data_IF_336815672900
#
_entry.id   IF_336815672900
#
_cell.length_a   1.000
_cell.length_b   1.000
_cell.length_c   1.000
_cell.angle_alpha   90.00
_cell.angle_beta   90.00
_cell.angle_gamma   90.00
#
_symmetry.space_group_name_H-M   'P 1'
#
loop_
_entity.id
_entity.type
_entity.pdbx_description
1 polymer ?
#
# COMPACT_ATOMS: atom_id res chain seq x y z
N UNK A 1 14.52 6.96 -70.84
CA UNK A 1 14.52 7.68 -69.94
C UNK A 1 13.73 7.21 -68.57
N UNK A 2 14.31 7.11 -68.04
CA UNK A 2 14.08 6.15 -66.63
C UNK A 2 12.91 7.43 -65.57
N UNK A 3 11.29 6.93 -64.95
CA UNK A 3 11.22 7.48 -64.04
C UNK A 3 10.32 6.34 -63.61
N UNK A 4 10.27 5.52 -62.99
CA UNK A 4 9.37 4.72 -62.54
C UNK A 4 10.30 4.05 -61.10
N UNK A 5 11.18 4.90 -59.87
CA UNK A 5 11.32 4.10 -58.99
C UNK A 5 11.67 5.32 -58.13
N UNK A 6 10.08 5.65 -57.68
CA UNK A 6 10.46 7.19 -56.59
C UNK A 6 8.60 6.94 -56.20
N UNK A 7 8.12 6.15 -55.94
CA UNK A 7 6.89 5.67 -55.33
C UNK A 7 6.51 5.01 -54.26
N UNK A 8 7.94 4.05 -53.28
CA UNK A 8 7.67 3.38 -52.39
C UNK A 8 8.51 4.03 -51.07
N UNK A 9 8.85 5.05 -51.34
CA UNK A 9 9.85 5.41 -49.70
C UNK A 9 8.64 6.50 -49.24
N UNK A 10 8.04 6.97 -49.38
CA UNK A 10 7.39 7.47 -48.60
C UNK A 10 6.02 6.62 -47.91
N UNK A 11 5.72 5.48 -47.90
CA UNK A 11 5.24 5.02 -47.22
C UNK A 11 5.58 4.46 -46.18
N UNK A 12 6.64 4.15 -45.79
CA UNK A 12 7.60 3.60 -45.22
C UNK A 12 8.42 5.10 -44.08
N UNK A 13 8.50 5.85 -44.39
CA UNK A 13 8.45 6.79 -43.33
C UNK A 13 7.38 7.52 -42.49
N UNK A 14 5.99 7.20 -43.24
CA UNK A 14 4.96 7.72 -42.36
C UNK A 14 4.59 6.62 -41.09
N UNK A 15 5.04 5.07 -41.61
CA UNK A 15 4.68 4.10 -40.59
C UNK A 15 5.41 3.99 -39.37
N UNK A 16 6.73 4.44 -39.67
CA UNK A 16 7.99 5.16 -38.54
C UNK A 16 7.96 6.01 -37.63
N UNK A 17 7.29 7.10 -38.05
CA UNK A 17 6.93 7.95 -37.46
C UNK A 17 5.42 7.79 -36.83
N UNK A 18 4.21 6.98 -36.98
CA UNK A 18 3.28 6.67 -36.24
C UNK A 18 3.66 6.01 -34.85
N UNK A 19 4.73 5.12 -35.28
CA UNK A 19 4.55 4.09 -34.33
C UNK A 19 5.76 4.59 -33.47
N UNK A 20 6.85 5.43 -33.40
CA UNK A 20 8.04 6.22 -33.15
C UNK A 20 6.75 7.15 -32.25
N UNK A 21 5.71 8.05 -32.65
CA UNK A 21 5.02 8.35 -31.89
C UNK A 21 4.12 8.01 -30.70
N UNK A 22 3.72 6.43 -31.11
CA UNK A 22 3.18 5.54 -30.03
C UNK A 22 4.08 5.48 -28.74
N UNK A 23 5.35 5.01 -28.75
CA UNK A 23 6.18 4.98 -28.26
C UNK A 23 6.21 5.98 -26.99
N UNK A 24 5.99 6.98 -27.37
CA UNK A 24 6.46 7.83 -26.49
C UNK A 24 5.37 8.49 -25.73
N UNK A 25 3.98 8.03 -25.90
CA UNK A 25 3.26 7.96 -24.63
C UNK A 25 3.56 7.14 -23.99
N UNK A 26 4.59 6.77 -23.28
CA UNK A 26 4.82 6.25 -22.12
C UNK A 26 3.85 6.57 -20.81
N UNK A 27 2.50 6.32 -20.86
CA UNK A 27 1.73 6.68 -19.46
C UNK A 27 2.71 6.03 -18.44
N UNK A 28 2.55 7.23 -17.30
CA UNK A 28 3.57 6.76 -16.12
C UNK A 28 2.51 5.43 -15.90
N UNK A 29 3.73 4.29 -15.88
CA UNK A 29 3.28 3.55 -15.28
C UNK A 29 4.10 3.96 -13.41
N UNK A 30 2.63 4.10 -12.92
CA UNK A 30 3.11 4.45 -11.28
C UNK A 30 3.85 3.47 -10.39
N UNK A 31 4.60 2.40 -10.80
CA UNK A 31 5.43 1.08 -10.08
C UNK A 31 5.67 0.36 -8.93
N UNK A 32 4.84 1.65 -7.84
CA UNK A 32 4.99 1.63 -6.61
C UNK A 32 3.56 1.60 -5.99
N UNK A 33 2.25 1.52 -6.53
CA UNK A 33 1.55 1.39 -5.72
C UNK A 33 1.43 0.54 -5.02
N UNK A 34 0.14 0.35 -3.97
CA UNK A 34 -0.45 -0.88 -3.61
C UNK A 34 -0.73 -2.29 -4.80
N UNK A 35 -0.77 -3.24 -4.45
CA UNK A 35 -0.62 -4.31 -5.15
C UNK A 35 -2.11 -5.17 -4.81
N UNK A 36 -2.44 -5.27 -3.76
CA UNK A 36 -3.77 -5.82 -2.74
C UNK A 36 -3.71 -4.88 -1.70
N UNK A 37 -5.11 -5.17 -1.09
CA UNK A 37 -5.84 -4.82 0.17
C UNK A 37 -6.24 -6.01 0.68
N UNK A 38 -6.15 -6.09 2.48
CA UNK A 38 -7.14 -6.67 3.00
C UNK A 38 -7.82 -6.14 3.92
N UNK A 39 -9.07 -6.15 4.39
CA UNK A 39 -10.36 -5.41 5.19
C UNK A 39 -10.80 -6.51 6.08
N UNK A 40 -10.43 -5.60 6.94
CA UNK A 40 -11.31 -6.64 8.36
C UNK A 40 -12.08 -5.20 9.37
N UNK A 41 -13.18 -6.13 9.79
CA UNK A 41 -14.25 -5.75 10.81
C UNK A 41 -14.35 -6.21 12.05
N UNK A 42 -13.56 -5.80 12.70
CA UNK A 42 -13.29 -6.36 14.41
C UNK A 42 -14.57 -6.73 15.23
N UNK A 43 -15.70 -5.94 14.81
CA UNK A 43 -16.71 -5.99 15.96
C UNK A 43 -17.81 -6.46 15.08
N UNK A 44 -17.94 -7.38 13.37
CA UNK A 44 -18.37 -7.85 12.71
C UNK A 44 -17.80 -9.38 12.27
N UNK A 45 -16.73 -9.46 12.69
CA UNK A 45 -15.70 -10.64 12.34
C UNK A 45 -15.80 -10.66 10.80
N UNK A 46 -15.88 -9.85 10.51
CA UNK A 46 -15.64 -10.12 8.71
C UNK A 46 -14.40 -9.50 7.88
N UNK A 47 -14.15 -9.85 7.22
CA UNK A 47 -13.21 -9.84 5.86
C UNK A 47 -13.24 -10.06 4.71
N UNK A 48 -12.38 -9.09 3.96
CA UNK A 48 -12.33 -8.97 2.19
C UNK A 48 -11.00 -8.85 1.87
N UNK A 49 -10.23 -9.06 0.53
CA UNK A 49 -9.51 -9.34 0.37
C UNK A 49 -9.68 -8.99 -1.40
N UNK A 50 -8.79 -7.53 -1.79
CA UNK A 50 -8.83 -7.65 -3.28
C UNK A 50 -7.77 -7.52 -3.62
N UNK A 51 -7.78 -7.75 -5.24
CA UNK A 51 -5.89 -7.53 -5.92
C UNK A 51 -6.19 -5.69 -6.37
N UNK A 52 -5.58 -5.41 -7.01
CA UNK A 52 -5.84 -4.54 -7.83
C UNK A 52 -6.02 -4.72 -9.16
N UNK A 53 -6.07 -5.82 -10.03
CA UNK A 53 -6.80 -5.85 -10.69
C UNK A 53 -8.32 -5.61 -11.29
N UNK A 54 -8.65 -5.68 -9.82
CA UNK A 54 -10.48 -5.59 -9.41
C UNK A 54 -10.63 -4.13 -9.72
N UNK A 55 -12.08 -3.95 -10.28
CA UNK A 55 -12.45 -2.81 -10.14
C UNK A 55 -13.42 -1.91 -8.44
N UNK A 56 -13.40 -3.11 -8.19
CA UNK A 56 -13.89 -2.80 -6.49
C UNK A 56 -12.36 -2.46 -5.12
N UNK A 57 -11.13 -2.60 -5.91
CA UNK A 57 -9.78 -2.33 -5.38
C UNK A 57 -10.01 -0.23 -6.25
N UNK A 58 -10.23 -0.25 -7.47
CA UNK A 58 -10.22 1.30 -7.88
C UNK A 58 -11.29 2.25 -7.01
N UNK A 59 -12.35 1.41 -7.08
CA UNK A 59 -13.53 1.91 -6.08
C UNK A 59 -13.44 2.11 -4.64
N UNK A 60 -13.02 1.38 -4.20
CA UNK A 60 -12.02 1.56 -2.88
C UNK A 60 -11.67 2.52 -2.58
N UNK A 61 -10.29 2.44 -3.29
CA UNK A 61 -9.30 3.40 -2.82
C UNK A 61 -9.84 4.99 -3.40
N UNK A 62 -10.80 5.35 -4.21
CA UNK A 62 -10.99 6.48 -4.58
C UNK A 62 -12.42 6.96 -3.23
N UNK A 63 -13.41 6.00 -3.01
CA UNK A 63 -14.33 6.33 -1.85
C UNK A 63 -13.28 6.56 -0.36
N UNK A 64 -11.76 5.87 -0.43
CA UNK A 64 -10.89 6.46 0.75
C UNK A 64 -10.29 7.52 0.47
N UNK A 65 -10.16 8.46 -0.80
CA UNK A 65 -9.70 9.87 -1.01
C UNK A 65 -8.51 9.48 -1.49
N UNK A 66 -8.41 8.75 -2.33
CA UNK A 66 -7.38 8.52 -3.33
C UNK A 66 -6.01 7.80 -2.72
N UNK A 67 -4.86 8.05 -3.20
CA UNK A 67 -3.71 7.60 -2.54
C UNK A 67 -3.03 8.52 -1.19
N UNK A 68 -2.99 9.56 -2.09
CA UNK A 68 -3.08 10.87 -0.57
C UNK A 68 -3.91 11.83 -0.26
N UNK A 69 -4.60 10.98 0.53
CA UNK A 69 -5.77 12.34 1.09
C UNK A 69 -5.72 13.45 1.65
N UNK A 70 -5.90 14.53 1.62
CA UNK A 70 -5.66 16.17 2.16
C UNK A 70 -6.58 15.62 3.63
N UNK A 71 -5.90 16.57 4.73
CA UNK A 71 -6.51 16.60 6.02
C UNK A 71 -7.68 17.17 5.50
N UNK A 72 -9.19 17.04 6.54
CA UNK A 72 -10.01 17.87 6.43
C UNK A 72 -9.87 18.59 7.49
N UNK A 73 -10.71 19.76 7.29
CA UNK A 73 -10.36 21.00 7.92
C UNK A 73 -11.41 20.95 9.52
N UNK A 74 -12.31 20.19 9.84
CA UNK A 74 -12.71 19.82 10.62
C UNK A 74 -12.60 18.60 11.65
N UNK A 75 -11.00 18.11 11.18
CA UNK A 75 -10.08 16.58 11.82
C UNK A 75 -10.46 17.13 13.14
N UNK A 76 -10.11 18.54 13.88
CA UNK A 76 -10.70 18.46 15.29
C UNK A 76 -11.77 17.87 15.91
N UNK A 77 -12.86 17.31 15.29
CA UNK A 77 -14.07 16.93 15.61
C UNK A 77 -13.67 15.55 16.07
N UNK A 78 -12.18 14.94 15.41
CA UNK A 78 -11.98 13.06 15.56
C UNK A 78 -11.04 13.37 16.48
N UNK A 79 -10.63 14.19 17.64
CA UNK A 79 -9.25 14.60 17.92
C UNK A 79 -9.00 13.29 19.01
N UNK A 80 -10.12 12.95 19.78
CA UNK A 80 -10.31 11.97 21.10
C UNK A 80 -10.92 10.34 20.33
N UNK A 81 -10.86 10.55 19.48
CA UNK A 81 -11.55 8.74 18.66
C UNK A 81 -10.92 7.67 18.72
N UNK A 82 -10.86 6.84 19.17
CA UNK A 82 -10.20 5.98 19.56
C UNK A 82 -9.48 5.51 18.31
N UNK A 83 -8.86 5.58 17.94
CA UNK A 83 -7.80 4.52 16.62
C UNK A 83 -7.22 4.04 16.92
N UNK A 84 -6.90 2.71 15.98
CA UNK A 84 -5.96 1.47 16.36
C UNK A 84 -6.39 0.25 17.33
N UNK A 85 -5.39 -0.51 17.50
CA UNK A 85 -5.86 -2.13 18.09
C UNK A 85 -6.78 -1.95 19.06
N UNK A 86 -7.49 -2.95 18.86
CA UNK A 86 -8.73 -3.10 20.05
C UNK A 86 -10.02 -1.82 19.76
N UNK A 87 -10.44 -0.96 18.63
CA UNK A 87 -11.46 0.10 18.80
C UNK A 87 -12.32 -0.30 17.22
N UNK A 88 -13.35 0.39 17.59
CA UNK A 88 -14.31 -0.41 16.83
C UNK A 88 -14.54 0.09 15.96
N UNK A 89 -13.56 -0.27 14.69
CA UNK A 89 -13.20 0.11 13.13
C UNK A 89 -12.78 -0.78 12.63
N UNK A 90 -13.38 -0.16 11.06
CA UNK A 90 -12.88 -0.94 9.69
C UNK A 90 -11.50 -0.77 9.47
N UNK A 91 -10.77 -1.45 9.33
CA UNK A 91 -9.27 -1.41 8.99
C UNK A 91 -9.36 -2.18 7.31
N UNK A 92 -8.76 -1.28 6.68
CA UNK A 92 -7.98 -0.78 5.50
C UNK A 92 -6.45 -1.38 5.39
N UNK A 93 -6.25 -2.37 4.96
CA UNK A 93 -4.72 -2.26 4.44
C UNK A 93 -4.00 -2.48 3.21
N UNK A 94 -3.51 -1.80 2.86
CA UNK A 94 -2.81 -1.82 1.50
C UNK A 94 -1.69 -2.64 1.55
N UNK A 95 -1.22 -3.25 0.95
CA UNK A 95 -0.12 -4.17 1.05
C UNK A 95 0.62 -3.99 -0.79
N UNK A 96 2.11 -3.51 -0.34
CA UNK A 96 2.74 -3.14 -1.76
C UNK A 96 3.70 -4.82 -1.72
N UNK A 97 3.57 -5.35 -2.88
CA UNK A 97 4.26 -6.77 -3.38
C UNK A 97 3.27 -7.82 -2.31
N UNK A 98 2.17 -7.31 -2.00
CA UNK A 98 0.84 -8.61 -1.10
C UNK A 98 2.08 -9.02 0.30
N UNK A 99 2.99 -8.09 0.62
CA UNK A 99 3.26 -8.59 1.78
C UNK A 99 3.75 -7.37 2.65
N UNK A 100 4.13 -6.01 1.92
CA UNK A 100 4.47 -4.85 2.76
C UNK A 100 3.54 -3.73 2.84
N UNK A 101 3.03 -3.42 4.70
CA UNK A 101 1.93 -2.73 4.42
C UNK A 101 2.51 -1.43 4.18
N UNK A 102 2.04 -1.01 2.96
CA UNK A 102 1.67 0.18 2.70
C UNK A 102 1.17 1.72 3.16
N UNK A 103 -0.09 1.25 3.17
CA UNK A 103 -0.75 2.33 3.99
C UNK A 103 -1.93 1.52 4.94
N UNK A 104 -2.82 2.26 5.57
CA UNK A 104 -3.91 1.58 6.42
C UNK A 104 -4.79 2.79 6.52
N UNK A 105 -5.68 2.53 6.68
CA UNK A 105 -7.06 3.44 6.65
C UNK A 105 -8.25 3.06 7.82
N UNK A 106 -8.51 3.44 8.53
CA UNK A 106 -9.35 3.27 9.46
C UNK A 106 -10.76 4.00 9.56
N UNK A 107 -11.57 3.38 8.96
CA UNK A 107 -13.40 4.01 8.87
C UNK A 107 -13.88 3.83 10.23
N UNK A 108 -14.11 4.85 10.73
CA UNK A 108 -14.72 5.30 11.64
C UNK A 108 -16.13 5.53 11.37
N UNK A 109 -17.43 4.97 11.81
CA UNK A 109 -18.69 5.09 11.46
C UNK A 109 -19.11 6.07 12.99
N UNK A 110 -19.91 7.04 12.56
CA UNK A 110 -19.76 8.09 13.59
C UNK A 110 -22.09 8.13 13.87
N UNK A 111 -21.83 8.35 14.58
CA UNK A 111 -23.68 8.07 15.10
C UNK A 111 -24.20 9.57 13.96
N UNK A 112 -23.38 10.42 13.54
CA UNK A 112 -24.30 11.17 12.67
C UNK A 112 -24.56 11.04 11.24
N UNK A 113 -23.92 9.57 10.94
CA UNK A 113 -23.91 8.82 9.65
C UNK A 113 -22.98 9.32 8.64
N UNK A 114 -21.46 10.38 9.30
CA UNK A 114 -20.48 10.53 8.47
C UNK A 114 -19.69 9.48 8.71
N UNK A 115 -19.02 9.43 7.31
CA UNK A 115 -17.88 8.15 7.78
C UNK A 115 -16.69 9.46 7.56
N UNK A 116 -15.80 9.01 8.92
CA UNK A 116 -14.48 9.37 8.96
C UNK A 116 -13.39 8.40 8.59
N UNK A 117 -12.50 8.51 8.26
CA UNK A 117 -10.99 8.01 7.97
C UNK A 117 -9.86 8.08 8.34
N UNK A 118 -9.20 7.24 9.24
CA UNK A 118 -8.22 8.02 9.65
C UNK A 118 -6.68 7.25 8.91
N UNK A 119 -6.13 8.06 8.11
CA UNK A 119 -5.16 7.37 6.95
C UNK A 119 -3.49 7.47 7.79
N UNK A 120 -2.75 6.51 7.69
CA UNK A 120 -1.51 5.99 7.95
C UNK A 120 -0.40 5.66 6.81
N UNK A 121 0.29 6.34 6.33
CA UNK A 121 0.97 5.98 5.32
C UNK A 121 2.38 5.74 5.69
N UNK A 122 3.12 4.25 5.61
CA UNK A 122 4.41 3.73 5.51
C UNK A 122 5.50 4.06 5.33
N UNK A 123 5.47 5.17 5.56
CA UNK A 123 6.39 5.80 3.82
C UNK A 123 7.93 6.30 4.89
N UNK A 124 8.02 5.85 6.35
CA UNK A 124 9.09 6.24 6.76
C UNK A 124 9.56 5.11 7.68
N UNK A 125 10.27 3.84 7.32
CA UNK A 125 10.29 2.50 8.09
C UNK A 125 9.94 1.64 8.91
N UNK A 126 9.14 2.31 9.47
CA UNK A 126 7.98 1.73 10.69
C UNK A 126 6.50 2.55 10.55
N UNK A 127 5.81 1.71 10.49
CA UNK A 127 4.10 2.46 10.20
C UNK A 127 4.00 2.65 12.28
N UNK A 128 2.93 3.50 12.58
CA UNK A 128 3.24 3.14 13.96
C UNK A 128 1.54 2.83 13.93
N UNK A 129 1.44 1.49 14.23
CA UNK A 129 0.76 0.06 14.64
C UNK A 129 -0.07 1.23 16.07
N UNK A 130 0.01 2.14 16.47
CA UNK A 130 -0.49 2.30 17.70
C UNK A 130 -1.64 3.45 17.42
N UNK A 131 -1.84 3.93 15.72
CA UNK A 131 -2.54 5.03 15.38
C UNK A 131 -2.66 5.93 15.53
N UNK A 132 -1.34 6.81 16.02
CA UNK A 132 -1.65 8.33 16.26
C UNK A 132 -1.02 8.82 15.61
N UNK A 133 -0.21 8.29 14.43
CA UNK A 133 0.74 9.24 13.13
C UNK A 133 -0.13 8.86 12.05
N UNK A 134 -1.63 9.87 11.56
CA UNK A 134 -1.72 10.01 10.50
C UNK A 134 -3.34 11.44 10.30
N UNK A 135 -3.85 11.02 8.92
CA UNK A 135 -4.63 12.47 8.54
C UNK A 135 -5.91 11.78 8.91
N UNK A 136 -6.92 12.46 9.51
CA UNK A 136 -8.39 12.36 9.65
C UNK A 136 -8.68 13.30 8.08
N UNK A 137 -9.39 12.44 7.64
CA UNK A 137 -10.41 13.25 6.48
C UNK A 137 -11.94 12.06 6.10
N UNK A 138 -12.78 12.75 5.26
CA UNK A 138 -13.85 11.90 5.03
C UNK A 138 -13.93 11.28 3.80
N UNK A 139 -14.83 9.94 4.00
CA UNK A 139 -15.17 9.63 2.29
C UNK A 139 -15.34 10.53 1.28
N UNK A 140 -15.11 9.98 0.07
CA UNK A 140 -15.30 11.26 -0.92
C UNK A 140 -16.70 11.01 -1.33
N UNK A 141 -17.28 9.57 -1.20
CA UNK A 141 -18.61 9.24 -1.54
C UNK A 141 -18.67 8.27 -0.67
N UNK A 142 -19.55 8.57 0.66
CA UNK A 142 -19.68 7.51 1.99
C UNK A 142 -20.92 7.01 1.81
N UNK A 143 -21.93 7.32 0.51
CA UNK A 143 -22.57 6.04 0.14
C UNK A 143 -22.71 4.83 -0.70
N UNK A 144 -21.49 5.25 -1.66
CA UNK A 144 -20.79 4.52 -2.35
C UNK A 144 -19.69 3.51 -0.91
N UNK A 145 -19.09 4.15 -0.33
CA UNK A 145 -18.33 2.92 -0.18
C UNK A 145 -19.15 2.09 1.28
N UNK A 146 -20.21 2.54 1.65
CA UNK A 146 -20.93 1.53 2.67
C UNK A 146 -21.67 0.56 1.49
N UNK A 147 -21.99 1.02 0.34
CA UNK A 147 -22.60 0.13 -0.74
C UNK A 147 -21.52 -1.14 -1.43
N UNK A 148 -20.03 -0.22 -1.28
CA UNK A 148 -19.18 -1.05 -1.44
C UNK A 148 -18.74 -2.20 -0.58
N UNK A 149 -18.45 -1.64 0.71
CA UNK A 149 -18.30 -2.83 1.85
C UNK A 149 -19.52 -3.91 2.00
N UNK A 150 -20.62 -3.63 2.02
CA UNK A 150 -21.96 -4.26 1.96
C UNK A 150 -21.95 -5.30 1.30
N UNK A 151 -21.17 -4.92 -0.39
CA UNK A 151 -21.09 -5.70 -1.80
C UNK A 151 -19.48 -7.42 -1.09
N UNK A 152 -18.96 -6.39 -0.39
CA UNK A 152 -17.71 -7.30 0.24
C UNK A 152 -18.11 -7.89 0.92
N UNK A 153 -19.08 -7.82 1.68
CA UNK A 153 -19.43 -8.85 3.20
C UNK A 153 -19.11 -8.41 3.90
N UNK A 154 -19.17 -6.82 4.20
CA UNK A 154 -18.00 -6.07 5.32
C UNK A 154 -19.41 -5.22 5.88
N UNK A 155 -20.37 -5.52 6.65
CA UNK A 155 -21.51 -4.81 7.27
C UNK A 155 -21.30 -3.64 7.74
N UNK A 156 -21.39 -2.26 7.51
CA UNK A 156 -21.28 -1.22 8.24
C UNK A 156 -22.44 -0.97 9.44
N UNK A 157 -23.72 -1.79 8.95
CA UNK A 157 -24.56 -1.10 10.05
C UNK A 157 -24.37 -2.29 11.53
N UNK A 158 -24.08 -1.61 12.97
CA UNK A 158 -24.05 -1.83 14.01
C UNK A 158 -25.27 -2.71 14.31
N UNK A 159 -25.77 -4.23 13.43
CA UNK A 159 -26.64 -4.69 14.22
C UNK A 159 -26.22 -5.13 15.68
N UNK A 160 -26.95 -4.74 16.52
CA UNK A 160 -27.22 -4.98 18.06
C UNK A 160 -26.42 -6.09 18.26
N UNK A 161 -25.39 -6.72 17.93
CA UNK A 161 -24.86 -8.17 18.30
C UNK A 161 -24.94 -8.89 19.34
N UNK A 162 -26.00 -8.27 20.41
CA UNK A 162 -26.49 -9.23 21.54
C UNK A 162 -25.31 -9.86 22.24
N UNK A 163 -24.08 -8.94 22.21
CA UNK A 163 -22.71 -9.00 23.13
C UNK A 163 -23.22 -8.39 24.18
N UNK A 164 -22.82 -8.94 25.53
CA UNK A 164 -22.84 -8.41 26.55
C UNK A 164 -21.85 -7.22 26.95
N UNK A 165 -22.68 -6.26 27.41
CA UNK A 165 -22.01 -5.11 28.05
C UNK A 165 -20.04 -5.25 28.29
N UNK A 166 -18.88 -4.75 27.87
CA UNK A 166 -17.86 -5.26 28.01
C UNK A 166 -17.70 -5.01 29.96
N UNK A 167 -17.35 -5.83 30.77
CA UNK A 167 -17.40 -5.58 32.20
C UNK A 167 -16.61 -4.31 32.81
N UNK A 168 -17.38 -3.21 33.40
CA UNK A 168 -16.23 -2.22 33.99
C UNK A 168 -15.26 -3.05 34.44
N UNK A 169 -14.06 -1.76 34.22
CA UNK A 169 -12.87 -1.89 34.77
C UNK A 169 -12.91 -2.19 36.41
N UNK A 170 -12.80 -3.13 36.96
CA UNK A 170 -12.70 -3.39 38.46
C UNK A 170 -11.87 -2.77 39.19
N UNK A 171 -12.26 -1.66 39.64
CA UNK A 171 -11.95 -1.15 40.80
C UNK A 171 -11.67 -2.14 42.31
N UNK A 172 -10.02 -1.94 42.40
CA UNK A 172 -9.65 -2.59 43.55
C UNK A 172 -10.10 -4.25 44.20
N UNK A 173 -9.50 -5.15 43.91
CA UNK A 173 -9.41 -5.92 44.61
C UNK A 173 -7.39 -6.40 44.79
N UNK A 174 -7.06 -5.69 45.56
CA UNK A 174 -5.42 -6.13 45.81
C UNK A 174 -5.88 -7.30 46.58
N UNK A 175 -5.75 -8.66 46.54
CA UNK A 175 -4.53 -9.54 47.22
C UNK A 175 -4.26 -10.50 46.29
N UNK A 176 -2.81 -11.64 46.44
CA UNK A 176 -2.87 -12.32 46.59
C UNK A 176 -2.72 -13.52 45.36
N UNK A 177 -1.58 -13.39 44.59
CA UNK A 177 -0.48 -15.18 44.73
C UNK A 177 -1.56 -16.05 43.35
N UNK A 178 -1.02 -15.92 42.24
CA UNK A 178 -0.14 -17.03 41.63
C UNK A 178 0.91 -16.64 40.47
N UNK A 179 2.03 -17.51 40.69
CA UNK A 179 3.33 -17.84 39.46
C UNK A 179 2.55 -17.29 37.95
N UNK A 180 3.35 -16.52 37.38
CA UNK A 180 3.88 -16.37 35.92
C UNK A 180 5.16 -16.04 36.37
N UNK A 181 6.49 -16.91 36.12
CA UNK A 181 7.80 -16.57 35.29
C UNK A 181 7.51 -15.40 34.53
N UNK A 182 8.41 -14.06 34.64
CA UNK A 182 8.70 -13.09 34.23
C UNK A 182 9.71 -13.77 32.95
N UNK A 183 9.75 -14.12 32.14
CA UNK A 183 10.88 -14.41 31.33
C UNK A 183 11.91 -12.63 31.02
N UNK A 184 12.62 -12.41 31.53
CA UNK A 184 13.21 -11.54 31.02
C UNK A 184 14.23 -11.76 30.30
N UNK A 185 13.41 -10.77 29.00
CA UNK A 185 14.45 -10.96 27.70
C UNK A 185 15.64 -9.97 28.16
N UNK A 186 16.89 -10.80 28.30
CA UNK A 186 18.16 -9.60 28.81
C UNK A 186 18.43 -9.49 26.99
N UNK A 187 18.52 -7.84 26.83
CA UNK A 187 18.96 -7.55 25.41
C UNK A 187 20.64 -7.90 25.46
N UNK A 188 20.43 -8.68 24.93
CA UNK A 188 22.41 -9.72 25.03
C UNK A 188 22.37 -9.00 23.45
N UNK A 189 22.86 -7.49 23.58
CA UNK A 189 24.06 -6.95 22.48
C UNK A 189 24.83 -8.03 21.81
N UNK A 190 24.66 -8.09 20.84
CA UNK A 190 25.36 -9.25 19.90
C UNK A 190 25.99 -7.95 18.40
N UNK A 191 26.88 -7.69 19.17
CA UNK A 191 27.96 -7.47 18.10
C UNK A 191 27.69 -6.38 16.83
N UNK A 192 28.43 -5.70 16.77
CA UNK A 192 27.91 -5.40 14.98
C UNK A 192 29.43 -5.23 14.13
N UNK A 193 29.74 -6.63 13.96
CA UNK A 193 30.58 -6.76 12.90
C UNK A 193 30.44 -8.35 12.49
N UNK A 194 30.41 -8.39 11.04
CA UNK A 194 30.88 -9.50 9.68
C UNK A 194 29.64 -9.77 9.39
N UNK A 195 29.20 -9.20 8.41
CA UNK A 195 29.04 -9.69 7.38
C UNK A 195 29.21 -8.13 5.97
N UNK A 196 30.75 -8.17 6.04
CA UNK A 196 31.08 -6.97 4.90
C UNK A 196 31.11 -7.90 3.86
N UNK A 197 30.62 -7.68 2.52
CA UNK A 197 31.00 -8.08 1.38
C UNK A 197 31.18 -9.97 1.36
N UNK A 198 30.72 -10.21 0.15
CA UNK A 198 31.17 -10.12 -1.34
C UNK A 198 29.93 -10.11 -2.81
N UNK A 199 29.50 -8.88 -2.98
CA UNK A 199 28.89 -8.84 -4.09
C UNK A 199 28.79 -7.90 -5.14
N UNK A 200 30.55 -7.44 -5.05
CA UNK A 200 31.05 -6.71 -5.51
C UNK A 200 32.19 -6.92 -6.80
N UNK A 201 32.32 -8.78 -7.34
CA UNK A 201 33.10 -9.26 -7.68
C UNK A 201 32.24 -9.73 -9.09
N UNK A 202 31.46 -9.10 -9.39
CA UNK A 202 30.17 -10.29 -10.63
C UNK A 202 30.38 -8.80 -11.74
N UNK A 203 30.39 -7.38 -11.89
CA UNK A 203 30.09 -6.85 -12.68
C UNK A 203 31.58 -6.62 -13.32
N UNK A 204 32.81 -6.89 -12.84
CA UNK A 204 34.26 -6.45 -14.04
C UNK A 204 34.52 -6.77 -14.95
N UNK A 205 34.66 -8.78 -14.77
CA UNK A 205 34.56 -9.74 -15.60
C UNK A 205 33.86 -9.62 -17.35
N UNK A 206 32.99 -8.74 -17.16
CA UNK A 206 32.11 -8.76 -18.59
C UNK A 206 32.42 -7.64 -19.32
N UNK A 207 32.82 -6.37 -18.68
CA UNK A 207 33.76 -5.39 -19.68
C UNK A 207 35.09 -5.46 -20.12
N UNK A 208 35.53 -6.17 -19.67
CA UNK A 208 37.30 -6.36 -20.44
C UNK A 208 36.81 -7.39 -21.41
N UNK A 209 36.08 -8.45 -21.64
CA UNK A 209 36.02 -9.25 -22.82
C UNK A 209 35.23 -8.82 -23.97
N UNK A 210 34.94 -7.44 -23.97
CA UNK A 210 33.98 -7.46 -25.06
C UNK A 210 34.59 -5.82 -25.50
N UNK A 211 35.48 -5.85 -24.76
CA UNK A 211 36.64 -3.87 -25.61
C UNK A 211 37.86 -4.75 -25.83
N UNK A 212 37.81 -6.13 -25.50
CA UNK A 212 38.87 -7.04 -26.11
C UNK A 212 38.94 -7.32 -27.78
N UNK A 213 37.36 -7.51 -27.69
CA UNK A 213 36.79 -8.17 -29.50
C UNK A 213 36.62 -7.22 -30.08
N UNK A 214 36.19 -5.75 -29.52
CA UNK A 214 36.17 -4.48 -30.20
C UNK A 214 37.39 -4.02 -31.06
N UNK A 215 38.35 -4.07 -30.21
CA UNK A 215 39.76 -3.32 -30.57
C UNK A 215 40.77 -4.61 -31.52
N UNK A 216 40.47 -5.91 -31.34
CA UNK A 216 41.22 -6.71 -32.20
C UNK A 216 40.32 -6.78 -33.62
N UNK A 217 39.51 -5.87 -34.18
CA UNK A 217 38.72 -6.19 -35.50
C UNK A 217 39.65 -5.25 -36.57
N UNK A 218 40.06 -4.19 -35.70
CA UNK A 218 40.85 -3.17 -36.41
C UNK A 218 42.38 -3.67 -36.81
N UNK A 219 43.04 -4.92 -37.18
CA UNK A 219 44.40 -5.12 -37.52
C UNK A 219 44.20 -6.35 -38.11
N UNK A 220 43.10 -6.73 -39.37
CA UNK A 220 43.35 -7.70 -40.24
C UNK A 220 42.17 -7.43 -41.08
N UNK A 221 42.46 -6.82 -42.20
CA UNK A 221 42.01 -6.49 -43.53
C UNK A 221 43.38 -6.20 -44.54
N UNK A 222 43.58 -6.93 -45.63
CA UNK A 222 44.81 -6.70 -46.40
C UNK A 222 45.20 -5.76 -47.18
#
# INVERSE_FOLDING_TARGET
MPHLVRSSARAAGTLVLVLGAAMLTSMPAEAGGPTSVLISSPSTQTTASLYANSTQYEQLLDALGGTTPDADPQASEMADAPVGPGSDQINVTWLVHDVSVWRVDRIVLVDSGDIWIHTEESLSERLDVTGTDGVWHRSTDPDALRALLDELGIPTSTHDTGLPPRPDPLTDAADERNDARVASFTSENTSPLVWVLPSAAAGVALGVVIDRRLRGRHLRSP
#
